data_IF_723216625512
#
_entry.id   IF_723216625512
#
_cell.length_a   1.000
_cell.length_b   1.000
_cell.length_c   1.000
_cell.angle_alpha   90.00
_cell.angle_beta   90.00
_cell.angle_gamma   90.00
#
_symmetry.space_group_name_H-M   'P 1'
#
loop_
_entity.id
_entity.type
_entity.pdbx_description
1 polymer ?
#
# COMPACT_ATOMS: atom_id res chain seq x y z
N UNK A 1 -8.22 8.01 -18.04
CA UNK A 1 -7.81 9.43 -18.77
C UNK A 1 -9.05 9.28 -19.75
N UNK A 2 -9.15 8.74 -20.69
CA UNK A 2 -10.67 9.40 -21.85
C UNK A 2 -11.90 9.38 -20.89
N UNK A 3 -11.84 8.80 -20.51
CA UNK A 3 -13.62 8.31 -20.11
C UNK A 3 -13.59 9.46 -19.19
N UNK A 4 -12.71 9.63 -17.73
CA UNK A 4 -12.99 10.90 -17.46
C UNK A 4 -12.87 12.25 -17.60
N UNK A 5 -12.12 12.40 -18.99
CA UNK A 5 -12.26 13.96 -19.98
C UNK A 5 -13.94 13.90 -20.30
N UNK A 6 -14.03 12.31 -20.71
CA UNK A 6 -15.59 12.50 -21.36
C UNK A 6 -16.51 12.69 -20.29
N UNK A 7 -16.43 12.35 -19.18
CA UNK A 7 -17.32 12.85 -17.95
C UNK A 7 -17.56 14.10 -17.33
N UNK A 8 -16.25 14.79 -17.32
CA UNK A 8 -15.98 16.37 -17.47
C UNK A 8 -16.24 17.40 -18.17
N UNK A 9 -16.38 17.02 -19.51
CA UNK A 9 -16.73 17.68 -21.18
C UNK A 9 -17.62 17.10 -21.49
N UNK A 10 -18.52 18.00 -22.25
CA UNK A 10 -20.05 17.76 -23.40
C UNK A 10 -19.15 17.28 -24.27
N UNK A 11 -18.19 17.49 -24.89
CA UNK A 11 -17.22 16.79 -26.02
C UNK A 11 -17.33 14.77 -26.23
N UNK A 12 -17.69 14.59 -27.31
CA UNK A 12 -18.07 13.33 -27.57
C UNK A 12 -16.30 12.02 -28.62
N UNK A 13 -15.50 13.50 -28.55
CA UNK A 13 -14.30 12.95 -29.61
C UNK A 13 -12.95 13.52 -29.18
N UNK A 14 -12.24 12.77 -28.93
CA UNK A 14 -10.73 12.71 -28.34
C UNK A 14 -9.90 13.23 -29.39
N UNK A 15 -9.52 14.47 -29.75
CA UNK A 15 -8.19 14.67 -30.99
C UNK A 15 -7.56 15.56 -30.47
N UNK A 16 -5.91 15.27 -30.51
CA UNK A 16 -4.33 15.96 -30.35
C UNK A 16 -4.39 17.45 -30.54
N UNK A 17 -5.16 17.34 -31.92
CA UNK A 17 -4.97 18.71 -32.92
C UNK A 17 -6.23 20.13 -32.65
N UNK A 18 -6.93 19.53 -31.41
CA UNK A 18 -8.42 20.07 -31.61
C UNK A 18 -8.08 21.38 -30.69
N UNK A 19 -8.01 22.73 -30.90
CA UNK A 19 -7.62 23.56 -30.10
C UNK A 19 -9.05 23.84 -29.51
N UNK A 20 -10.15 23.62 -29.68
CA UNK A 20 -11.19 23.73 -29.36
C UNK A 20 -11.33 23.21 -27.69
N UNK A 21 -10.88 21.98 -27.82
CA UNK A 21 -10.33 21.33 -26.86
C UNK A 21 -9.52 21.39 -26.08
N UNK A 22 -9.53 22.23 -24.92
CA UNK A 22 -8.24 22.69 -24.15
C UNK A 22 -7.30 21.92 -23.35
N UNK A 23 -7.41 20.87 -24.00
CA UNK A 23 -7.01 19.86 -23.00
C UNK A 23 -5.46 19.50 -22.59
N UNK A 24 -4.76 20.28 -22.75
CA UNK A 24 -3.25 20.94 -22.06
C UNK A 24 -3.39 21.48 -20.81
N UNK A 25 -4.76 23.01 -21.16
CA UNK A 25 -5.10 23.62 -19.89
C UNK A 25 -6.06 23.04 -18.63
N UNK A 26 -6.84 21.75 -19.11
CA UNK A 26 -7.46 20.52 -18.31
C UNK A 26 -6.72 19.75 -17.57
N UNK A 27 -5.81 19.39 -18.33
CA UNK A 27 -4.68 18.57 -17.37
C UNK A 27 -3.91 19.20 -16.72
N UNK A 28 -2.85 19.97 -16.72
CA UNK A 28 -2.88 21.19 -16.10
C UNK A 28 -3.77 21.85 -14.73
N UNK A 29 -5.15 22.11 -15.28
CA UNK A 29 -5.75 22.61 -13.86
C UNK A 29 -6.01 21.48 -13.06
N UNK A 30 -6.03 20.37 -13.90
CA UNK A 30 -6.21 19.14 -12.75
C UNK A 30 -5.28 18.96 -11.89
N UNK A 31 -3.37 18.97 -12.41
CA UNK A 31 -2.53 18.88 -11.72
C UNK A 31 -2.28 20.15 -10.57
N UNK A 32 -2.70 21.21 -10.78
CA UNK A 32 -3.06 22.07 -9.72
C UNK A 32 -3.76 22.28 -8.65
N UNK A 33 -5.17 21.37 -8.90
CA UNK A 33 -6.14 20.27 -7.83
C UNK A 33 -4.98 19.23 -7.13
N UNK A 34 -4.46 18.65 -8.08
CA UNK A 34 -3.92 17.40 -6.65
C UNK A 34 -2.96 17.84 -6.01
N UNK A 35 -2.00 19.06 -6.42
CA UNK A 35 -0.97 19.94 -5.76
C UNK A 35 -1.68 20.74 -4.65
N UNK A 36 -2.96 21.26 -4.22
CA UNK A 36 -3.58 21.83 -3.59
C UNK A 36 -3.32 21.13 -2.16
N UNK A 37 -2.68 21.85 -1.39
CA UNK A 37 -2.89 21.87 -0.48
C UNK A 37 -4.00 21.24 1.04
N UNK A 38 -5.28 22.00 0.47
CA UNK A 38 -6.62 22.07 0.64
C UNK A 38 -7.16 21.00 0.55
N UNK A 39 -6.83 20.12 -0.79
CA UNK A 39 -7.29 18.92 -0.95
C UNK A 39 -6.82 18.00 -0.88
N UNK A 40 -5.55 17.83 -0.09
CA UNK A 40 -4.33 16.49 0.39
C UNK A 40 -5.42 15.50 1.36
N UNK A 41 -6.57 15.63 1.47
CA UNK A 41 -6.91 14.18 2.31
C UNK A 41 -7.86 13.48 1.23
N UNK A 42 -8.09 14.35 0.66
CA UNK A 42 -9.12 13.61 -0.84
C UNK A 42 -8.14 12.89 -2.07
N UNK A 43 -7.07 13.55 -2.10
CA UNK A 43 -5.79 13.23 -3.12
C UNK A 43 -5.16 12.02 -2.60
N UNK A 44 -5.12 11.94 -0.96
CA UNK A 44 -4.17 10.84 0.02
C UNK A 44 -5.56 9.49 -0.42
N UNK A 45 -6.45 9.70 -0.24
CA UNK A 45 -7.82 8.74 -0.08
C UNK A 45 -8.01 8.43 -1.94
N UNK A 46 -7.99 9.24 -2.65
CA UNK A 46 -7.23 8.24 -4.08
C UNK A 46 -6.31 8.06 -4.67
N UNK A 47 -5.35 7.96 -4.12
CA UNK A 47 -4.11 7.43 -4.48
C UNK A 47 -4.27 5.99 -3.77
N UNK A 48 -4.96 6.05 -2.28
CA UNK A 48 -4.93 4.52 -1.52
C UNK A 48 -6.13 3.97 -2.65
N UNK A 49 -7.00 4.42 -2.97
CA UNK A 49 -7.81 4.12 -4.13
C UNK A 49 -7.25 3.40 -5.36
N UNK A 50 -6.34 4.40 -6.22
CA UNK A 50 -6.11 4.01 -7.10
C UNK A 50 -4.75 2.81 -7.29
N UNK A 51 -3.70 3.10 -5.95
CA UNK A 51 -2.81 2.32 -6.24
C UNK A 51 -3.80 0.31 -5.50
N UNK A 52 -4.69 0.40 -5.12
CA UNK A 52 -5.57 -0.92 -4.85
C UNK A 52 -5.78 -1.30 -6.53
N UNK A 53 -6.57 -0.50 -7.39
CA UNK A 53 -6.68 -0.84 -8.29
C UNK A 53 -6.03 -1.18 -9.55
N UNK A 54 -4.44 -0.82 -9.49
CA UNK A 54 -3.39 -0.72 -10.07
C UNK A 54 -2.44 -1.53 -9.05
N UNK A 55 -2.34 -2.06 -8.31
CA UNK A 55 -1.84 -3.07 -7.48
C UNK A 55 -2.37 -3.86 -6.82
N UNK A 56 -3.15 -4.66 -7.31
CA UNK A 56 -4.02 -5.95 -6.43
C UNK A 56 -3.33 -6.32 -5.41
N UNK A 57 -2.03 -7.00 -5.13
CA UNK A 57 -0.97 -7.80 -4.60
C UNK A 57 -0.81 -6.58 -2.99
N UNK A 58 -0.72 -5.28 -3.51
CA UNK A 58 -0.26 -4.32 -2.08
C UNK A 58 -0.60 -4.37 -0.93
N UNK A 59 -2.06 -4.45 -0.59
CA UNK A 59 -2.61 -4.69 0.23
C UNK A 59 -2.83 -6.22 1.21
N UNK A 60 -2.74 -7.48 0.02
CA UNK A 60 -2.59 -8.64 0.82
C UNK A 60 -1.55 -8.97 1.52
N UNK A 61 -0.10 -8.19 1.18
CA UNK A 61 1.04 -8.09 2.33
C UNK A 61 0.79 -7.14 3.47
N UNK A 62 -0.20 -6.40 3.43
CA UNK A 62 -0.61 -6.14 5.17
C UNK A 62 -1.20 -6.97 5.78
N UNK A 63 -2.30 -7.97 5.15
CA UNK A 63 -3.23 -9.25 5.76
C UNK A 63 -2.27 -10.00 6.81
N UNK A 64 -2.15 -9.43 7.88
CA UNK A 64 -1.59 -10.25 9.06
C UNK A 64 -0.49 -10.99 9.27
N UNK A 65 0.60 -11.26 9.84
CA UNK A 65 1.24 -12.49 9.80
C UNK A 65 0.68 -13.41 10.58
N UNK A 66 0.88 -14.38 9.09
CA UNK A 66 -0.36 -15.61 9.55
C UNK A 66 0.44 -16.62 10.46
N UNK A 67 -0.19 -17.38 11.21
CA UNK A 67 0.30 -18.55 12.21
C UNK A 67 0.96 -19.38 11.82
N UNK A 68 0.91 -20.04 9.86
CA UNK A 68 1.85 -20.28 10.25
C UNK A 68 3.04 -19.81 8.68
N UNK A 69 2.86 -18.02 9.07
CA UNK A 69 4.25 -17.21 8.00
C UNK A 69 5.43 -18.08 8.38
N UNK A 70 6.90 -17.89 7.48
CA UNK A 70 8.06 -18.61 7.69
C UNK A 70 8.73 -17.74 9.04
N UNK A 71 8.00 -16.39 9.00
CA UNK A 71 8.35 -15.25 10.46
C UNK A 71 7.79 -16.30 11.74
N UNK A 72 6.77 -16.48 11.58
CA UNK A 72 6.61 -17.37 12.96
C UNK A 72 6.72 -18.25 13.31
N UNK A 73 7.01 -18.87 12.13
CA UNK A 73 7.84 -20.54 12.56
C UNK A 73 9.38 -20.52 13.28
N UNK A 74 9.86 -19.09 12.15
CA UNK A 74 11.28 -19.17 12.71
C UNK A 74 11.29 -18.13 14.24
N UNK A 75 10.38 -17.15 14.46
CA UNK A 75 10.02 -17.20 15.80
C UNK A 75 10.38 -17.93 17.21
N UNK A 76 9.15 -19.07 16.59
CA UNK A 76 8.91 -20.05 17.65
C UNK A 76 10.02 -21.23 17.57
N UNK A 77 10.71 -21.50 16.65
CA UNK A 77 12.21 -22.15 16.68
C UNK A 77 12.80 -21.67 18.08
N UNK A 78 13.36 -20.17 17.94
CA UNK A 78 13.89 -19.28 18.52
C UNK A 78 13.37 -19.41 19.89
N UNK A 79 12.17 -19.57 20.68
CA UNK A 79 11.90 -19.53 21.58
C UNK A 79 12.01 -20.97 22.32
N UNK A 80 11.72 -21.84 21.45
CA UNK A 80 12.37 -23.64 21.91
C UNK A 80 13.31 -23.23 22.19
N UNK A 81 14.87 -23.13 21.37
CA UNK A 81 15.90 -23.13 21.79
C UNK A 81 16.18 -22.22 23.26
N UNK A 82 15.83 -21.41 23.52
CA UNK A 82 15.68 -20.09 24.60
C UNK A 82 15.57 -20.96 25.65
N UNK A 83 14.05 -21.74 25.55
CA UNK A 83 13.65 -22.84 26.89
C UNK A 83 14.78 -23.76 26.73
N UNK A 84 15.26 -24.60 25.54
CA UNK A 84 15.90 -25.09 26.01
C UNK A 84 17.57 -25.38 27.02
N UNK A 85 17.74 -24.07 26.16
CA UNK A 85 19.34 -23.50 26.81
C UNK A 85 18.77 -23.07 28.21
N UNK A 86 17.89 -22.44 28.98
CA UNK A 86 17.47 -22.07 29.78
C UNK A 86 17.13 -23.47 31.01
N UNK A 87 16.53 -24.10 30.18
CA UNK A 87 16.06 -25.34 31.03
C UNK A 87 17.82 -26.28 31.37
N UNK A 88 18.46 -26.22 30.18
CA UNK A 88 19.95 -27.03 30.40
C UNK A 88 20.74 -26.14 31.26
N UNK A 89 20.76 -25.15 31.69
CA UNK A 89 21.37 -23.88 32.78
C UNK A 89 21.07 -24.36 33.94
N UNK A 90 19.19 -24.48 34.27
CA UNK A 90 19.22 -24.77 35.14
C UNK A 90 19.32 -26.24 36.22
N UNK A 91 19.43 -26.91 35.07
CA UNK A 91 19.32 -28.04 35.71
C UNK A 91 21.09 -28.62 36.01
N UNK A 92 22.00 -28.17 35.48
CA UNK A 92 22.90 -27.87 36.06
C UNK A 92 23.32 -27.39 37.46
N UNK A 93 22.70 -26.13 37.36
CA UNK A 93 22.45 -25.62 38.84
C UNK A 93 21.83 -26.35 40.09
N UNK A 94 21.46 -27.54 39.67
CA UNK A 94 21.02 -28.42 41.10
C UNK A 94 21.69 -29.64 41.04
N UNK A 95 22.72 -29.50 40.50
CA UNK A 95 23.94 -31.07 40.66
C UNK A 95 24.80 -30.50 41.62
N UNK A 96 24.97 -29.11 41.72
CA UNK A 96 25.93 -28.60 42.72
C UNK A 96 24.81 -28.25 44.12
N UNK A 97 24.54 -28.44 44.61
CA UNK A 97 24.00 -28.58 45.89
C UNK A 97 24.05 -29.71 46.71
#
# INVERSE_FOLDING_TARGET
AIQAHFALNSTQVFSHTDLITDSERFYNDILELLEDPNERDEVEQLMVWWNHQVFPLYMETERLPSKNSTLARIRQKREEYQARALRASAATSIVED
#
